data_IF_066970773797
#
_entry.id   IF_066970773797
#
_cell.length_a   1.000
_cell.length_b   1.000
_cell.length_c   1.000
_cell.angle_alpha   90.00
_cell.angle_beta   90.00
_cell.angle_gamma   90.00
#
_symmetry.space_group_name_H-M   'P 1'
#
loop_
_entity.id
_entity.type
_entity.pdbx_description
1 polymer ?
#
# COMPACT_ATOMS: atom_id res chain seq x y z
N UNK A 1 -17.33 20.07 -1.33
CA UNK A 1 -17.26 20.24 0.10
C UNK A 1 -17.27 19.11 0.64
N UNK A 2 -18.06 18.88 0.81
CA UNK A 2 -18.30 17.40 1.94
C UNK A 2 -18.17 16.06 1.49
N UNK A 3 -18.06 15.76 -0.21
CA UNK A 3 -17.39 14.88 -0.46
C UNK A 3 -15.18 14.75 -0.83
N UNK A 4 -15.14 15.59 -0.86
CA UNK A 4 -13.76 16.06 -0.91
C UNK A 4 -12.99 15.67 0.71
N UNK A 5 -13.99 15.95 1.92
CA UNK A 5 -13.76 15.86 3.20
C UNK A 5 -13.84 14.54 3.96
N UNK A 6 -14.47 13.85 3.29
CA UNK A 6 -14.95 12.74 3.33
C UNK A 6 -13.74 11.31 3.11
N UNK A 7 -13.20 11.65 1.53
CA UNK A 7 -12.30 11.19 0.96
C UNK A 7 -10.89 11.48 1.45
N UNK A 8 -10.43 13.14 2.09
CA UNK A 8 -9.54 13.28 3.13
C UNK A 8 -9.15 12.24 4.25
N UNK A 9 -10.45 12.38 4.83
CA UNK A 9 -10.54 11.22 6.20
C UNK A 9 -10.15 10.09 6.10
N UNK A 10 -10.36 9.61 5.13
CA UNK A 10 -9.83 7.70 4.52
C UNK A 10 -8.55 8.22 4.14
N UNK A 11 -8.49 9.18 3.52
CA UNK A 11 -6.91 9.20 3.45
C UNK A 11 -5.86 9.44 4.61
N UNK A 12 -6.35 10.18 4.99
CA UNK A 12 -5.71 10.33 6.69
C UNK A 12 -5.72 9.27 7.50
N UNK A 13 -7.17 8.54 7.67
CA UNK A 13 -7.13 7.26 8.11
C UNK A 13 -6.20 6.45 7.85
N UNK A 14 -5.92 5.98 6.15
CA UNK A 14 -4.95 5.14 5.72
C UNK A 14 -3.58 5.25 6.10
N UNK A 15 -3.50 6.84 6.43
CA UNK A 15 -1.58 7.03 6.97
C UNK A 15 -1.79 6.99 8.44
N UNK A 16 -2.56 7.17 9.20
CA UNK A 16 -2.73 6.68 10.87
C UNK A 16 -2.38 5.38 10.69
N UNK A 17 -3.13 4.39 10.27
CA UNK A 17 -3.09 2.85 10.09
C UNK A 17 -1.54 2.39 9.57
N UNK A 18 -1.13 2.76 8.36
CA UNK A 18 0.07 2.57 7.85
C UNK A 18 1.57 2.95 9.30
N UNK A 19 1.13 4.05 9.89
CA UNK A 19 2.19 4.60 11.13
C UNK A 19 2.30 3.57 12.18
N UNK A 20 0.65 3.06 12.25
CA UNK A 20 0.68 2.11 13.42
C UNK A 20 1.28 0.73 13.18
N UNK A 21 1.45 0.18 11.94
CA UNK A 21 1.07 -0.71 11.91
C UNK A 21 2.85 -0.70 11.45
N UNK A 22 3.58 0.09 11.12
CA UNK A 22 4.90 0.08 10.76
C UNK A 22 5.49 -0.02 12.01
N UNK A 23 4.87 0.56 13.17
CA UNK A 23 5.36 0.54 14.48
C UNK A 23 5.10 -0.80 15.36
N UNK A 24 4.13 -1.63 15.16
CA UNK A 24 3.70 -2.74 15.70
C UNK A 24 4.04 -3.95 14.94
N UNK A 25 4.46 -3.69 13.89
CA UNK A 25 4.27 -5.35 12.86
C UNK A 25 4.39 -5.94 12.93
N UNK A 26 5.27 -6.48 13.74
CA UNK A 26 5.46 -7.92 14.39
C UNK A 26 4.09 -8.39 15.22
N UNK A 27 3.06 -7.83 15.82
CA UNK A 27 2.17 -7.37 16.82
C UNK A 27 0.79 -7.76 16.46
N UNK A 28 0.24 -7.09 15.37
CA UNK A 28 -0.88 -6.61 14.94
C UNK A 28 -1.32 -7.28 13.63
N UNK A 29 -1.61 -8.63 13.40
CA UNK A 29 -2.08 -8.80 12.63
C UNK A 29 -3.82 -8.43 11.63
N UNK A 30 -4.48 -7.68 13.02
CA UNK A 30 -5.08 -6.89 12.66
C UNK A 30 -5.39 -6.06 11.21
N UNK A 31 -4.06 -5.13 11.69
CA UNK A 31 -3.52 -3.92 10.97
C UNK A 31 -3.66 -3.85 9.67
N UNK A 32 -2.31 -4.98 9.69
CA UNK A 32 -2.10 -5.92 8.68
C UNK A 32 -2.92 -6.09 7.60
N UNK A 33 -4.50 -6.89 8.00
CA UNK A 33 -5.38 -6.94 7.00
C UNK A 33 -6.30 -5.39 6.82
N UNK A 34 -6.15 -4.50 7.80
CA UNK A 34 -7.03 -3.54 7.85
C UNK A 34 -6.94 -2.12 6.23
N UNK A 35 -5.30 -2.30 6.45
CA UNK A 35 -4.43 -1.46 5.51
C UNK A 35 -5.00 -1.81 4.07
N UNK A 36 -5.23 -3.15 3.31
CA UNK A 36 -5.30 -3.23 1.98
C UNK A 36 -6.86 -3.02 2.27
N UNK A 37 -7.50 -3.16 2.42
CA UNK A 37 -9.48 -3.16 2.84
C UNK A 37 -9.49 -1.58 2.54
N UNK A 38 -8.68 -0.71 3.38
CA UNK A 38 -9.35 0.97 3.18
C UNK A 38 -8.13 1.40 1.96
N UNK A 39 -7.33 1.10 1.92
CA UNK A 39 -6.55 1.19 0.74
C UNK A 39 -7.64 0.77 -0.74
N UNK A 40 -8.10 -0.21 -1.13
CA UNK A 40 -9.26 -0.45 -1.61
C UNK A 40 -10.49 0.03 -1.71
N UNK A 41 -10.72 0.60 -0.59
CA UNK A 41 -11.65 1.29 -0.39
C UNK A 41 -12.28 3.02 -1.19
N UNK A 42 -10.81 3.29 -0.99
CA UNK A 42 -10.65 5.30 -1.44
C UNK A 42 -10.83 5.10 -3.05
N UNK A 43 -12.00 5.34 -3.48
CA UNK A 43 -12.21 5.63 -5.10
C UNK A 43 -11.88 7.13 -5.41
N UNK A 44 -10.95 6.50 -6.40
CA UNK A 44 -10.14 8.02 -6.99
C UNK A 44 -10.78 8.62 -8.56
N UNK A 45 -12.02 7.32 -8.51
CA UNK A 45 -12.35 7.40 -10.23
C UNK A 45 -12.86 8.98 -10.54
N UNK A 46 -13.43 9.34 -9.58
CA UNK A 46 -14.14 10.72 -9.61
C UNK A 46 -13.04 11.52 -9.67
N UNK A 47 -11.52 11.59 -9.74
CA UNK A 47 -10.67 12.55 -9.70
C UNK A 47 -9.23 12.40 -10.64
N UNK A 48 -9.89 11.83 -11.80
CA UNK A 48 -8.56 11.18 -12.73
C UNK A 48 -7.70 10.24 -11.81
N UNK A 49 -7.71 9.36 -10.99
CA UNK A 49 -6.86 8.73 -10.25
C UNK A 49 -5.64 9.38 -9.49
N UNK A 50 -5.62 10.99 -9.08
CA UNK A 50 -5.39 11.74 -8.07
C UNK A 50 -5.94 12.62 -7.42
N UNK A 51 -6.23 12.35 -6.12
CA UNK A 51 -6.93 13.09 -4.90
C UNK A 51 -6.24 14.32 -4.24
N UNK A 52 -6.12 15.73 -3.99
CA UNK A 52 -5.10 16.38 -3.37
C UNK A 52 -5.91 16.90 -1.76
N UNK A 53 -6.51 16.81 -0.73
CA UNK A 53 -6.66 17.59 0.31
C UNK A 53 -5.99 18.71 0.29
N UNK A 54 -6.56 19.12 1.88
CA UNK A 54 -5.81 20.01 2.77
C UNK A 54 -4.76 19.86 3.41
N UNK A 55 -5.33 18.11 3.92
CA UNK A 55 -3.82 17.57 4.96
C UNK A 55 -3.37 16.72 4.26
N UNK A 56 -3.65 15.74 2.96
CA UNK A 56 -3.48 14.33 2.97
C UNK A 56 -3.97 14.33 1.00
N UNK A 57 -3.38 13.51 0.50
CA UNK A 57 -2.84 13.13 -0.96
C UNK A 57 -2.85 12.13 -0.80
N UNK A 58 -3.75 11.41 -2.11
CA UNK A 58 -3.65 10.04 -2.67
C UNK A 58 -3.44 9.89 -4.26
N UNK A 59 -2.73 8.98 -4.96
CA UNK A 59 -3.29 9.06 -6.12
C UNK A 59 -2.95 6.81 -7.03
N UNK A 60 -3.35 6.81 -7.56
CA UNK A 60 -3.64 5.37 -8.40
C UNK A 60 -2.36 5.69 -9.38
N UNK A 61 -1.48 4.67 -9.29
CA UNK A 61 -0.35 4.06 -10.50
C UNK A 61 -0.48 2.48 -10.89
N UNK A 62 -0.63 2.38 -11.98
CA UNK A 62 0.08 0.93 -12.77
C UNK A 62 1.45 0.47 -13.40
N UNK A 63 2.44 -0.41 -12.78
CA UNK A 63 3.82 -0.44 -12.59
C UNK A 63 3.69 -2.09 -13.26
N UNK A 64 4.47 -2.16 -13.83
CA UNK A 64 4.84 -3.76 -14.72
C UNK A 64 5.99 -3.99 -13.63
N UNK A 65 5.54 -5.14 -12.59
CA UNK A 65 6.77 -5.92 -11.82
C UNK A 65 6.67 -7.55 -12.94
N UNK A 66 8.14 -7.13 -12.63
CA UNK A 66 9.01 -8.84 -13.52
C UNK A 66 8.35 -9.75 -11.79
N UNK A 67 7.81 -10.83 -11.88
CA UNK A 67 8.18 -11.68 -10.56
C UNK A 67 8.26 -13.20 -10.72
N UNK A 68 9.56 -13.74 -11.19
CA UNK A 68 10.11 -15.11 -10.74
C UNK A 68 12.13 -14.61 -10.55
N UNK A 69 12.00 -15.46 -9.55
CA UNK A 69 13.05 -16.11 -8.80
C UNK A 69 12.69 -17.86 -8.45
N UNK A 70 13.09 -18.39 -9.43
CA UNK A 70 12.90 -19.91 -9.10
C UNK A 70 12.65 -20.57 -9.92
N UNK A 71 12.73 -20.20 -11.40
CA UNK A 71 12.57 -21.50 -12.72
C UNK A 71 13.76 -21.03 -13.66
N UNK A 72 14.87 -20.10 -13.07
CA UNK A 72 15.77 -20.05 -13.96
C UNK A 72 16.90 -21.16 -14.75
N UNK A 73 16.99 -22.16 -13.81
CA UNK A 73 17.87 -23.14 -14.19
C UNK A 73 17.01 -24.21 -14.94
N UNK A 74 15.94 -24.34 -14.80
CA UNK A 74 14.97 -25.44 -15.20
C UNK A 74 15.05 -24.69 -17.60
N UNK A 75 14.32 -23.29 -16.97
CA UNK A 75 14.67 -22.64 -18.19
C UNK A 75 16.02 -22.83 -19.13
N UNK A 76 16.91 -22.50 -18.75
CA UNK A 76 18.44 -22.63 -19.23
C UNK A 76 18.83 -23.77 -19.69
N UNK A 77 18.14 -25.24 -18.76
CA UNK A 77 18.47 -26.67 -19.37
C UNK A 77 17.54 -27.14 -20.12
N UNK A 78 16.39 -26.71 -20.41
CA UNK A 78 15.62 -27.08 -21.08
C UNK A 78 16.03 -25.54 -22.58
N UNK A 79 16.68 -24.81 -22.85
CA UNK A 79 16.85 -24.03 -23.63
C UNK A 79 18.41 -24.68 -24.13
N UNK A 80 18.74 -25.30 -23.36
CA UNK A 80 20.29 -25.97 -24.20
C UNK A 80 19.89 -27.39 -24.59
N UNK A 81 19.13 -27.83 -24.15
CA UNK A 81 18.57 -28.95 -24.82
C UNK A 81 17.73 -28.77 -26.63
N UNK A 82 16.72 -27.58 -26.22
CA UNK A 82 16.20 -27.32 -27.13
C UNK A 82 16.01 -26.00 -27.58
N UNK A 83 17.25 -25.47 -28.67
CA UNK A 83 17.20 -23.88 -28.72
C UNK A 83 16.35 -22.90 -28.86
N UNK A 84 15.46 -23.67 -30.14
CA UNK A 84 14.92 -22.81 -31.07
C UNK A 84 13.10 -22.89 -30.10
N UNK A 85 12.81 -23.82 -29.37
CA UNK A 85 11.63 -23.84 -28.39
C UNK A 85 12.09 -23.08 -26.86
N UNK A 86 13.25 -23.01 -26.78
CA UNK A 86 13.28 -22.51 -25.99
C UNK A 86 13.84 -20.92 -26.03
N UNK A 87 13.90 -20.81 -27.14
CA UNK A 87 13.55 -18.99 -27.18
C UNK A 87 12.09 -18.64 -26.97
N UNK A 88 11.66 -19.55 -27.61
CA UNK A 88 9.86 -19.05 -27.38
C UNK A 88 9.51 -19.32 -26.14
N UNK A 89 9.59 -20.43 -26.02
CA UNK A 89 9.15 -20.49 -24.25
C UNK A 89 10.20 -19.72 -23.22
N UNK A 90 10.89 -19.12 -23.27
CA UNK A 90 11.88 -17.62 -22.62
C UNK A 90 11.00 -16.30 -22.78
N UNK A 91 10.58 -16.04 -24.40
CA UNK A 91 9.67 -15.09 -24.55
C UNK A 91 8.23 -15.07 -24.04
N UNK A 92 7.26 -16.45 -24.15
CA UNK A 92 5.96 -16.12 -22.95
C UNK A 92 6.23 -16.14 -21.59
N UNK A 93 7.56 -16.80 -21.28
CA UNK A 93 7.59 -16.71 -19.67
C UNK A 93 7.79 -15.22 -19.59
N UNK A 94 8.88 -14.30 -20.37
CA UNK A 94 9.37 -12.89 -19.98
C UNK A 94 7.32 -12.37 -19.72
N UNK A 95 6.72 -12.96 -20.85
CA UNK A 95 5.53 -12.18 -21.06
C UNK A 95 4.71 -12.43 -20.43
N UNK A 96 4.79 -13.88 -19.72
CA UNK A 96 3.43 -14.12 -18.72
C UNK A 96 4.20 -13.44 -17.07
N UNK A 97 5.13 -13.33 -17.16
CA UNK A 97 5.94 -12.41 -15.57
C UNK A 97 5.89 -11.38 -15.41
N UNK A 98 5.02 -10.53 -17.21
CA UNK A 98 4.52 -9.16 -16.60
C UNK A 98 3.51 -9.01 -15.97
N UNK A 99 3.15 -9.16 -14.56
CA UNK A 99 1.96 -8.63 -13.79
C UNK A 99 1.61 -7.35 -14.11
N UNK A 100 0.42 -6.83 -14.66
CA UNK A 100 0.65 -5.26 -13.90
C UNK A 100 -0.06 -4.93 -12.52
N UNK A 101 0.53 -4.72 -12.01
CA UNK A 101 0.66 -4.49 -10.31
C UNK A 101 -0.10 -2.33 -10.41
N UNK A 102 -1.13 -2.66 -9.65
CA UNK A 102 -1.66 -1.35 -9.22
C UNK A 102 -1.94 -0.74 -7.85
N UNK A 103 -1.05 0.13 -7.98
CA UNK A 103 -0.74 0.83 -6.37
C UNK A 103 -1.13 1.96 -6.50
N UNK A 104 -2.00 2.00 -4.71
CA UNK A 104 -2.35 3.80 -4.60
C UNK A 104 -1.07 4.10 -3.44
N UNK A 105 -0.76 4.90 -4.11
CA UNK A 105 0.23 6.11 -3.14
C UNK A 105 -0.46 6.98 -2.05
N UNK A 106 0.28 7.06 -1.80
CA UNK A 106 -0.45 8.03 -0.57
C UNK A 106 0.39 8.65 0.72
N UNK A 107 0.01 10.40 1.02
CA UNK A 107 0.43 10.72 1.96
C UNK A 107 0.15 12.12 2.71
N UNK A 108 0.98 12.82 3.48
CA UNK A 108 0.50 14.19 4.25
C UNK A 108 1.18 14.96 3.03
N UNK A 109 1.12 16.02 3.28
CA UNK A 109 1.58 17.60 2.41
C UNK A 109 2.39 18.11 3.46
N UNK A 110 3.50 18.68 3.20
CA UNK A 110 4.80 18.94 3.73
C UNK A 110 4.17 20.11 4.84
N UNK A 111 5.22 19.65 5.78
CA UNK A 111 4.26 20.35 7.39
C UNK A 111 3.26 20.27 7.98
N UNK A 112 2.20 19.35 7.22
CA UNK A 112 0.84 18.97 7.42
C UNK A 112 1.03 17.39 8.92
N UNK A 113 0.49 17.47 9.88
CA UNK A 113 0.38 16.07 10.88
C UNK A 113 -0.54 15.62 11.05
N UNK A 114 -0.56 13.97 11.46
CA UNK A 114 -1.77 13.38 12.26
C UNK A 114 -2.05 13.61 13.44
N UNK A 115 -3.39 14.29 13.95
CA UNK A 115 -3.40 14.98 14.93
C UNK A 115 -3.83 13.27 16.25
N UNK A 116 -3.54 13.48 17.41
CA UNK A 116 -4.08 12.31 18.38
C UNK A 116 -5.56 12.09 18.01
N UNK A 117 -5.90 13.00 17.41
CA UNK A 117 -7.78 11.82 17.59
C UNK A 117 -7.89 11.26 16.41
N UNK A 118 -7.16 11.11 15.21
CA UNK A 118 -6.56 10.66 13.81
C UNK A 118 -5.95 9.36 14.50
N UNK A 119 -5.24 8.73 15.49
CA UNK A 119 -4.70 7.78 15.38
C UNK A 119 -5.97 7.14 16.82
N UNK A 120 -6.45 7.94 17.68
CA UNK A 120 -7.41 7.00 18.54
C UNK A 120 -8.68 6.77 17.85
N UNK A 121 -9.15 7.82 16.97
CA UNK A 121 -10.23 7.25 16.04
C UNK A 121 -9.86 5.57 15.09
N UNK A 122 -8.43 5.29 14.66
CA UNK A 122 -8.06 3.99 13.88
C UNK A 122 -7.93 2.99 15.61
N UNK A 123 -7.61 3.37 16.88
CA UNK A 123 -7.23 2.97 17.59
C UNK A 123 -9.23 2.13 18.11
N UNK A 124 -9.91 2.94 17.90
CA UNK A 124 -10.80 2.72 18.30
C UNK A 124 -11.88 1.66 17.28
N UNK A 125 -12.10 2.53 16.28
CA UNK A 125 -12.06 1.11 15.09
C UNK A 125 -11.73 -0.30 15.05
N UNK A 126 -10.47 -0.50 15.76
CA UNK A 126 -9.65 -1.59 16.06
C UNK A 126 -10.49 -2.60 16.85
N UNK A 127 -11.58 -2.07 17.96
CA UNK A 127 -11.94 -2.20 19.00
C UNK A 127 -11.08 -1.92 20.32
N UNK A 128 -10.26 -1.11 20.53
CA UNK A 128 -9.91 -0.65 21.33
C UNK A 128 -10.95 0.16 22.30
N UNK A 129 -10.81 0.16 23.68
CA UNK A 129 -11.51 1.04 24.74
C UNK A 129 -10.76 2.27 24.37
N UNK A 130 -11.34 3.87 24.94
CA UNK A 130 -10.99 5.14 25.19
C UNK A 130 -9.78 4.87 26.27
N UNK A 131 -9.50 4.66 26.81
CA UNK A 131 -9.10 4.45 27.96
C UNK A 131 -7.19 3.84 27.49
N UNK A 132 -7.74 2.43 27.01
CA UNK A 132 -6.72 1.48 26.26
C UNK A 132 -6.06 2.40 25.17
N UNK A 133 -6.82 2.94 24.15
CA UNK A 133 -6.32 3.55 22.69
C UNK A 133 -5.25 5.21 23.64
N UNK A 134 -5.84 5.43 24.71
CA UNK A 134 -4.58 6.32 25.02
C UNK A 134 -3.39 6.30 25.81
N UNK A 135 -3.78 5.06 26.15
CA UNK A 135 -2.17 5.15 26.69
C UNK A 135 -1.52 4.31 25.57
N UNK A 136 -1.85 3.67 24.40
CA UNK A 136 -1.26 3.05 23.42
C UNK A 136 -0.50 4.13 22.51
N UNK A 137 -1.72 5.38 22.97
CA UNK A 137 -1.05 6.24 21.87
C UNK A 137 0.31 6.98 22.46
N UNK A 138 0.48 7.37 23.30
CA UNK A 138 1.40 8.14 24.35
C UNK A 138 2.81 7.03 24.38
N UNK A 139 2.43 5.54 24.27
CA UNK A 139 3.60 4.40 24.00
C UNK A 139 3.98 4.82 22.28
N UNK A 140 2.70 4.47 21.29
CA UNK A 140 3.52 4.75 20.14
C UNK A 140 3.78 6.02 19.81
N UNK A 141 3.85 7.13 20.21
CA UNK A 141 4.52 8.50 20.05
C UNK A 141 5.87 8.93 20.66
N UNK A 142 6.29 7.70 21.75
CA UNK A 142 7.74 7.39 22.39
C UNK A 142 8.27 6.87 21.51
N UNK A 143 7.97 5.46 21.21
CA UNK A 143 8.85 4.88 20.03
C UNK A 143 9.10 5.14 18.74
N UNK A 144 7.63 5.86 18.64
CA UNK A 144 8.14 6.91 17.23
C UNK A 144 9.34 7.95 17.41
N UNK A 145 9.21 8.62 18.24
CA UNK A 145 9.67 9.84 18.47
C UNK A 145 11.87 9.27 18.55
N UNK A 146 11.39 7.77 18.67
CA UNK A 146 13.01 7.48 18.78
C UNK A 146 13.05 6.68 17.26
N UNK A 147 12.48 6.52 16.28
CA UNK A 147 12.37 6.04 15.15
C UNK A 147 12.70 7.00 14.35
N UNK A 148 12.55 8.09 14.77
CA UNK A 148 12.90 9.43 13.45
C UNK A 148 13.79 9.73 12.43
N UNK A 149 13.67 8.99 11.40
CA UNK A 149 14.57 9.48 10.51
C UNK A 149 13.43 9.00 8.79
N UNK A 150 12.28 8.59 8.71
CA UNK A 150 11.90 8.62 7.66
C UNK A 150 10.50 8.64 7.84
N UNK A 151 10.10 9.24 8.04
CA UNK A 151 8.29 10.06 8.53
C UNK A 151 7.19 10.05 7.53
N UNK A 152 8.03 11.53 6.41
CA UNK A 152 7.39 12.02 5.15
C UNK A 152 7.64 11.63 4.18
N UNK A 153 8.38 10.17 4.07
CA UNK A 153 8.24 9.22 3.01
C UNK A 153 7.08 9.03 1.96
N UNK A 154 6.49 9.66 1.07
CA UNK A 154 5.47 8.68 0.02
C UNK A 154 5.00 7.16 0.48
N UNK A 155 3.84 6.80 0.67
CA UNK A 155 3.84 5.05 0.76
C UNK A 155 3.11 4.56 -0.34
N UNK A 156 3.25 3.68 -0.69
CA UNK A 156 2.33 2.86 -1.72
C UNK A 156 1.30 1.69 -0.95
N UNK A 157 0.38 1.22 -1.43
CA UNK A 157 0.15 0.01 -0.85
C UNK A 157 -0.54 -0.74 -2.01
N UNK A 158 -0.58 -1.87 -2.61
CA UNK A 158 -1.14 -2.88 -4.00
C UNK A 158 -2.56 -2.83 -3.76
N UNK A 159 -3.38 -2.37 -4.43
CA UNK A 159 -4.78 -2.22 -4.81
C UNK A 159 -5.53 -2.44 -5.54
N UNK A 160 -4.88 -3.43 -6.80
CA UNK A 160 -4.91 -3.99 -7.19
C UNK A 160 -4.01 -5.28 -8.19
N UNK A 161 -4.21 -6.18 -8.98
CA UNK A 161 -3.61 -7.10 -9.98
C UNK A 161 -3.63 -7.24 -11.40
N UNK A 162 -3.66 -6.98 -12.46
CA UNK A 162 -4.60 -7.23 -13.59
C UNK A 162 -3.35 -7.84 -13.80
N UNK A 163 -3.46 -9.42 -13.41
CA UNK A 163 -3.36 -10.37 -14.62
C UNK A 163 -4.08 -10.59 -15.69
N UNK A 164 -3.74 -10.23 -16.57
CA UNK A 164 -4.24 -10.77 -18.50
C UNK A 164 -4.34 -9.10 -18.96
N UNK A 165 -3.02 -9.31 -19.94
CA UNK A 165 -3.30 -9.27 -21.15
C UNK A 165 -4.10 -10.30 -21.72
N UNK A 166 -5.95 -9.66 -22.02
CA UNK A 166 -6.43 -10.77 -22.91
C UNK A 166 -6.13 -9.73 -24.06
N UNK A 167 -5.60 -10.03 -25.14
CA UNK A 167 -5.99 -9.53 -26.37
C UNK A 167 -6.75 -10.79 -27.01
N UNK A 168 -7.97 -9.96 -27.18
CA UNK A 168 -8.97 -10.52 -28.79
C UNK A 168 -7.84 -11.05 -29.83
#
# INVERSE_FOLDING_TARGET
>A
MAQNEALERQVVELVAVDRIDILISSMSGKLKRAKPKLAGAIDLSAYDGSFSGERAYARVKSEDVERARGMREGVDEFSKKFPNYGKILEGLIQEKRKERETHLYFGLHEGRRLTSEDYMGVMRDLGFSEARAEGLYQELMEVSRHLSRKRDEERSVLVGRNGRYSED
#
